data_IF_526580905572
#
_entry.id   IF_526580905572
#
_cell.length_a   1.000
_cell.length_b   1.000
_cell.length_c   1.000
_cell.angle_alpha   90.00
_cell.angle_beta   90.00
_cell.angle_gamma   90.00
#
_symmetry.space_group_name_H-M   'P 1'
#
loop_
_entity.id
_entity.type
_entity.pdbx_description
1 polymer ?
#
# COMPACT_ATOMS: atom_id res chain seq x y z
N UNK A 1 26.57 33.56 -22.61
CA UNK A 1 25.23 32.70 -22.62
C UNK A 1 25.97 32.24 -21.26
N UNK A 2 24.88 32.52 -19.99
CA UNK A 2 25.18 32.35 -18.85
C UNK A 2 24.11 31.20 -18.96
N UNK A 3 25.10 29.41 -18.64
CA UNK A 3 23.98 28.61 -18.17
C UNK A 3 23.86 28.50 -16.93
N UNK A 4 22.37 28.23 -16.59
CA UNK A 4 21.97 28.41 -14.89
C UNK A 4 22.34 27.47 -14.50
N UNK A 5 22.57 27.16 -13.47
CA UNK A 5 21.75 25.91 -13.34
C UNK A 5 19.93 25.79 -12.94
N UNK A 6 19.46 24.18 -13.61
CA UNK A 6 17.92 24.48 -13.49
C UNK A 6 17.43 23.24 -12.60
N UNK A 7 16.80 22.82 -12.12
CA UNK A 7 16.94 21.85 -10.86
C UNK A 7 15.20 21.24 -11.17
N UNK A 8 15.29 20.22 -11.96
CA UNK A 8 14.41 19.14 -12.07
C UNK A 8 13.46 18.53 -11.22
N UNK A 9 12.32 18.85 -10.42
CA UNK A 9 11.42 18.74 -9.15
C UNK A 9 10.89 17.40 -9.84
N UNK A 10 10.64 16.23 -8.80
CA UNK A 10 9.34 15.30 -9.21
C UNK A 10 9.16 15.00 -8.04
N UNK A 11 7.56 15.55 -8.30
CA UNK A 11 6.48 15.45 -6.36
C UNK A 11 5.36 13.96 -6.92
N UNK A 12 4.93 13.62 -6.26
CA UNK A 12 3.75 12.88 -5.91
C UNK A 12 2.67 13.39 -6.66
N UNK A 13 1.94 12.72 -7.06
CA UNK A 13 0.77 13.33 -7.66
C UNK A 13 -0.86 13.47 -6.73
N UNK A 14 -0.43 13.32 -5.37
CA UNK A 14 -1.39 13.16 -4.52
C UNK A 14 -0.70 13.37 -3.10
N UNK A 15 -1.51 14.29 -2.13
CA UNK A 15 -0.75 14.81 -1.10
C UNK A 15 -0.43 13.51 -0.18
N UNK A 16 0.09 13.29 0.57
CA UNK A 16 0.18 12.90 2.20
C UNK A 16 -0.93 12.50 2.82
N UNK A 17 -1.79 13.71 3.06
CA UNK A 17 -2.79 13.52 3.59
C UNK A 17 -4.20 12.55 3.26
N UNK A 18 -3.40 12.19 2.19
CA UNK A 18 -4.89 11.00 1.45
C UNK A 18 -4.60 9.85 2.12
N UNK A 19 -2.71 9.64 2.64
CA UNK A 19 -2.58 8.49 3.22
C UNK A 19 -2.76 8.48 4.30
N UNK A 20 -3.26 8.99 5.32
CA UNK A 20 -3.02 9.35 6.19
C UNK A 20 -4.22 8.49 7.31
N UNK A 21 -5.36 8.72 6.68
CA UNK A 21 -6.28 7.49 7.38
C UNK A 21 -5.90 6.08 7.26
N UNK A 22 -5.15 5.80 6.36
CA UNK A 22 -4.57 4.30 6.14
C UNK A 22 -3.75 3.86 7.08
N UNK A 23 -3.10 4.84 7.76
CA UNK A 23 -1.99 4.36 8.58
C UNK A 23 -2.59 3.96 9.94
N UNK A 24 -3.82 3.49 10.29
CA UNK A 24 -4.33 3.17 11.44
C UNK A 24 -3.50 2.03 12.03
N UNK A 25 -3.04 2.08 13.79
CA UNK A 25 -2.13 1.30 14.47
C UNK A 25 -2.80 -0.09 13.97
N UNK A 26 -1.41 -1.07 13.51
CA UNK A 26 -1.60 -2.24 13.50
C UNK A 26 -1.02 -2.64 14.93
N UNK A 27 -2.03 -3.66 15.64
CA UNK A 27 -1.09 -4.32 16.65
C UNK A 27 -0.09 -5.01 16.82
N UNK A 28 0.43 -5.03 17.81
CA UNK A 28 2.01 -5.55 17.60
C UNK A 28 1.65 -7.11 17.74
N UNK A 29 1.49 -7.60 16.55
CA UNK A 29 1.43 -9.15 16.44
C UNK A 29 2.32 -9.90 16.92
N UNK A 30 3.26 -9.82 17.04
CA UNK A 30 4.87 -10.35 17.32
C UNK A 30 4.48 -9.88 18.94
N UNK A 31 4.95 -9.14 19.39
CA UNK A 31 4.81 -9.07 21.39
C UNK A 31 3.47 -9.76 21.55
N UNK A 32 2.28 -9.59 20.87
CA UNK A 32 1.26 -10.95 21.47
C UNK A 32 1.45 -12.29 21.37
N UNK A 33 1.86 -12.74 20.12
CA UNK A 33 2.23 -14.12 19.82
C UNK A 33 3.62 -14.28 21.27
N UNK A 34 4.66 -13.48 21.44
CA UNK A 34 5.63 -13.94 22.32
C UNK A 34 4.89 -14.13 23.56
N UNK A 35 4.24 -13.11 23.93
CA UNK A 35 3.18 -13.17 25.38
C UNK A 35 2.45 -14.67 25.25
N UNK A 36 1.71 -14.78 24.28
CA UNK A 36 1.21 -16.00 24.38
C UNK A 36 2.11 -17.41 24.60
N UNK A 37 3.01 -17.48 23.97
CA UNK A 37 4.08 -18.57 24.11
C UNK A 37 4.62 -18.63 25.22
N UNK A 38 4.68 -17.56 25.92
CA UNK A 38 5.62 -17.05 27.09
C UNK A 38 5.01 -17.77 28.31
N UNK A 39 3.61 -17.32 28.35
CA UNK A 39 2.27 -17.41 29.28
C UNK A 39 1.94 -18.89 28.76
N UNK A 40 2.17 -19.58 27.93
CA UNK A 40 1.52 -20.98 27.81
C UNK A 40 2.74 -21.61 28.63
N UNK A 41 4.00 -21.53 28.61
CA UNK A 41 5.30 -21.94 28.98
C UNK A 41 4.97 -22.42 30.41
N UNK A 42 5.00 -20.87 30.97
CA UNK A 42 4.58 -20.41 32.17
C UNK A 42 3.74 -21.08 32.71
N UNK A 43 2.38 -21.23 32.47
CA UNK A 43 1.63 -22.63 33.12
C UNK A 43 1.37 -24.00 32.76
N UNK A 44 2.29 -24.44 31.24
CA UNK A 44 2.62 -25.90 31.37
C UNK A 44 3.66 -26.12 32.69
N UNK A 45 4.68 -25.02 32.89
CA UNK A 45 5.53 -25.56 34.00
C UNK A 45 5.07 -24.96 35.64
N UNK A 46 3.86 -24.47 35.50
CA UNK A 46 3.12 -24.54 37.07
C UNK A 46 2.06 -25.89 36.71
N UNK A 47 1.55 -26.26 35.91
CA UNK A 47 1.07 -27.52 35.64
C UNK A 47 2.10 -28.70 36.32
N UNK A 48 3.24 -28.57 35.80
CA UNK A 48 4.08 -29.81 36.78
C UNK A 48 4.84 -29.28 37.88
N UNK A 49 4.76 -28.36 38.62
CA UNK A 49 4.85 -28.00 40.33
C UNK A 49 3.53 -28.09 40.84
N UNK A 50 2.29 -28.18 39.95
CA UNK A 50 1.14 -28.52 40.91
C UNK A 50 1.32 -30.09 40.66
N UNK A 51 1.96 -31.13 39.93
CA UNK A 51 1.67 -32.03 39.67
C UNK A 51 2.67 -32.81 40.83
N UNK A 52 3.96 -32.11 41.42
CA UNK A 52 4.97 -32.83 42.14
C UNK A 52 4.71 -32.70 43.40
N UNK A 53 3.46 -31.69 43.76
CA UNK A 53 3.48 -31.13 45.39
C UNK A 53 1.92 -32.00 45.75
N UNK A 54 0.74 -32.23 44.83
CA UNK A 54 -0.27 -32.53 45.27
C UNK A 54 -0.09 -34.07 45.36
N UNK A 55 -0.43 -34.49 46.05
CA UNK A 55 -0.53 -36.07 46.85
C UNK A 55 -1.46 -36.95 45.85
N UNK A 56 -1.30 -38.17 45.82
CA UNK A 56 -2.15 -39.08 44.98
C UNK A 56 -3.82 -38.80 45.46
N UNK A 57 -4.50 -37.81 44.68
CA UNK A 57 -5.83 -37.62 45.25
C UNK A 57 -6.63 -37.26 44.04
N UNK A 58 -7.98 -37.31 43.81
CA UNK A 58 -9.15 -37.00 43.00
C UNK A 58 -8.25 -35.21 42.52
N UNK A 59 -7.91 -34.44 42.90
CA UNK A 59 -7.35 -33.11 42.71
C UNK A 59 -6.37 -33.26 41.67
N UNK A 60 -5.26 -34.03 42.02
CA UNK A 60 -4.06 -34.56 41.39
C UNK A 60 -4.43 -34.86 39.73
N UNK A 61 -5.54 -35.93 39.85
CA UNK A 61 -6.13 -36.36 38.47
C UNK A 61 -6.83 -35.39 37.86
N UNK A 62 -7.75 -34.71 38.39
CA UNK A 62 -7.88 -32.82 37.69
C UNK A 62 -6.93 -32.13 37.20
N UNK A 63 -6.10 -31.97 38.02
CA UNK A 63 -4.82 -31.27 37.09
C UNK A 63 -4.03 -31.82 35.98
N UNK A 64 -3.81 -33.42 36.40
CA UNK A 64 -3.02 -33.95 35.14
C UNK A 64 -3.78 -34.22 33.65
N UNK A 65 -5.37 -34.15 34.01
CA UNK A 65 -6.23 -33.77 32.67
C UNK A 65 -6.53 -32.83 32.28
N UNK A 66 -6.69 -31.31 33.23
CA UNK A 66 -6.41 -29.86 32.78
C UNK A 66 -5.00 -29.70 31.79
N UNK A 67 -3.71 -30.24 32.54
CA UNK A 67 -2.54 -30.16 32.00
C UNK A 67 -2.40 -30.79 30.74
N UNK A 68 -3.03 -32.20 30.17
CA UNK A 68 -2.88 -32.68 28.88
C UNK A 68 -4.08 -32.28 27.85
N UNK A 69 -4.96 -32.01 28.22
CA UNK A 69 -5.96 -30.86 27.57
C UNK A 69 -5.32 -29.68 27.08
N UNK A 70 -4.59 -28.83 27.91
CA UNK A 70 -3.86 -28.07 27.46
C UNK A 70 -2.79 -27.66 26.65
N UNK A 71 -1.72 -28.76 26.93
CA UNK A 71 -0.89 -29.44 26.31
C UNK A 71 -1.09 -29.97 24.08
N UNK A 72 -2.15 -30.43 24.58
CA UNK A 72 -2.74 -30.91 23.14
C UNK A 72 -3.67 -29.77 22.40
N UNK A 73 -4.42 -29.24 22.93
CA UNK A 73 -4.90 -28.40 22.77
C UNK A 73 -5.58 -27.02 22.85
N UNK A 74 -4.87 -26.41 24.14
CA UNK A 74 -4.88 -24.83 24.54
C UNK A 74 -6.23 -24.88 25.40
N UNK A 75 -6.87 -25.76 25.43
CA UNK A 75 -8.17 -25.76 26.17
C UNK A 75 -8.24 -25.12 27.70
N UNK A 76 -8.46 -24.06 28.12
CA UNK A 76 -8.83 -23.88 29.44
C UNK A 76 -9.66 -24.63 29.94
N UNK A 77 -9.03 -25.23 31.19
CA UNK A 77 -9.84 -25.79 32.24
C UNK A 77 -11.49 -25.26 32.41
N UNK A 78 -12.25 -26.10 33.08
CA UNK A 78 -13.76 -25.48 33.38
C UNK A 78 -13.53 -24.57 34.84
N UNK A 79 -14.69 -24.07 35.17
CA UNK A 79 -14.84 -23.15 35.89
C UNK A 79 -14.71 -23.57 37.34
N UNK A 80 -15.26 -24.67 37.27
CA UNK A 80 -14.99 -26.28 38.37
C UNK A 80 -14.25 -26.46 38.83
N UNK A 81 -13.51 -26.68 37.84
CA UNK A 81 -11.56 -26.66 37.96
C UNK A 81 -10.90 -25.89 39.17
N UNK A 82 -11.30 -24.70 37.98
CA UNK A 82 -10.59 -23.42 38.89
C UNK A 82 -10.86 -23.08 40.32
N UNK A 83 -12.49 -23.26 40.64
CA UNK A 83 -12.99 -23.38 42.10
C UNK A 83 -11.86 -24.31 42.92
N UNK A 84 -11.43 -25.36 42.32
CA UNK A 84 -11.09 -26.50 42.96
C UNK A 84 -9.67 -26.20 43.59
N UNK A 85 -9.07 -25.50 42.35
CA UNK A 85 -7.74 -24.96 42.68
C UNK A 85 -7.63 -24.22 43.57
N UNK A 86 -8.58 -23.19 44.06
CA UNK A 86 -8.69 -21.76 44.11
C UNK A 86 -8.95 -22.10 45.65
N UNK A 87 -9.07 -23.60 46.24
CA UNK A 87 -9.49 -23.83 47.64
C UNK A 87 -7.95 -24.46 48.53
N UNK A 88 -7.24 -24.77 47.53
CA UNK A 88 -6.04 -25.20 47.67
C UNK A 88 -4.93 -24.17 47.97
N UNK A 89 -3.75 -24.36 48.95
CA UNK A 89 -3.28 -23.40 48.69
C UNK A 89 -1.71 -23.96 48.19
N UNK A 90 -1.43 -25.08 47.88
CA UNK A 90 0.05 -25.13 47.29
C UNK A 90 -0.52 -24.92 45.74
N UNK A 91 -1.71 -24.46 45.18
CA UNK A 91 -1.94 -24.60 43.98
C UNK A 91 -2.09 -22.62 43.58
N UNK A 92 -1.99 -21.83 44.00
CA UNK A 92 -1.85 -20.26 44.29
C UNK A 92 -0.73 -20.04 43.06
N UNK A 93 0.04 -20.82 42.76
CA UNK A 93 1.14 -20.12 41.67
C UNK A 93 0.58 -20.64 40.01
N UNK A 94 -0.22 -22.06 40.35
CA UNK A 94 -1.12 -22.47 39.12
C UNK A 94 -2.28 -21.40 38.72
N UNK A 95 -2.73 -21.22 39.60
CA UNK A 95 -3.98 -20.04 39.66
C UNK A 95 -3.21 -18.62 39.02
N UNK A 96 -2.48 -18.42 39.83
CA UNK A 96 -2.01 -16.96 38.81
C UNK A 96 -1.46 -17.05 37.75
N UNK A 97 -0.75 -18.39 37.05
CA UNK A 97 -0.71 -18.77 35.84
C UNK A 97 -1.64 -18.96 34.59
N UNK A 98 -3.02 -19.52 35.14
CA UNK A 98 -3.62 -19.38 34.81
C UNK A 98 -4.98 -18.22 34.12
N UNK A 99 -4.52 -16.99 35.51
CA UNK A 99 -4.97 -15.78 35.07
C UNK A 99 -4.42 -15.23 34.28
N UNK A 100 -2.56 -14.87 34.27
CA UNK A 100 -2.04 -14.25 33.16
C UNK A 100 -2.70 -14.91 31.81
N UNK A 101 -2.82 -16.29 31.81
CA UNK A 101 -3.14 -16.58 30.25
C UNK A 101 -4.16 -16.56 30.01
N UNK A 102 -5.18 -16.65 31.00
CA UNK A 102 -6.53 -15.80 30.34
C UNK A 102 -6.71 -14.66 30.21
N UNK A 103 -5.73 -13.51 30.22
CA UNK A 103 -5.57 -12.23 30.18
C UNK A 103 -4.94 -11.80 28.71
N UNK A 104 -3.94 -13.01 28.57
CA UNK A 104 -3.20 -12.95 27.27
C UNK A 104 -3.94 -12.90 26.23
N UNK A 105 -4.77 -14.07 26.52
CA UNK A 105 -6.20 -14.45 25.67
C UNK A 105 -7.00 -13.24 25.81
N UNK A 106 -7.63 -12.37 26.22
CA UNK A 106 -8.19 -11.33 26.20
C UNK A 106 -7.44 -9.89 25.19
N UNK A 107 -6.50 -10.09 25.51
CA UNK A 107 -5.71 -8.93 24.98
C UNK A 107 -5.45 -8.87 23.64
N UNK A 108 -5.19 -10.91 22.90
CA UNK A 108 -5.26 -11.12 21.62
C UNK A 108 -6.20 -11.35 21.12
N UNK A 109 -7.72 -11.26 21.72
CA UNK A 109 -9.15 -10.85 21.10
C UNK A 109 -8.97 -9.45 20.77
N UNK A 110 -9.15 -8.53 22.10
CA UNK A 110 -9.27 -7.20 21.75
C UNK A 110 -8.46 -6.45 20.60
N UNK A 111 -6.96 -6.94 20.28
CA UNK A 111 -6.57 -6.66 19.34
C UNK A 111 -6.58 -7.63 17.57
N UNK A 112 -7.27 -8.04 17.81
CA UNK A 112 -7.82 -8.91 16.45
C UNK A 112 -9.34 -8.46 16.08
N UNK A 113 -10.14 -7.91 17.46
CA UNK A 113 -11.21 -6.87 17.12
C UNK A 113 -11.19 -5.48 16.76
N UNK A 114 -10.08 -4.81 17.22
CA UNK A 114 -9.70 -3.73 17.22
C UNK A 114 -8.70 -3.60 15.25
N UNK A 115 -7.77 -4.65 15.12
CA UNK A 115 -7.77 -4.93 13.84
C UNK A 115 -9.09 -5.20 12.85
N UNK A 116 -9.73 -5.87 13.02
CA UNK A 116 -11.28 -5.84 12.43
C UNK A 116 -11.58 -4.87 11.84
N UNK A 117 -11.84 -3.67 13.19
CA UNK A 117 -12.50 -2.68 12.92
C UNK A 117 -11.57 -1.67 12.21
N UNK A 118 -10.26 -1.46 12.29
CA UNK A 118 -9.19 -0.60 11.62
C UNK A 118 -9.11 -1.21 10.21
N UNK A 119 -9.35 -2.42 9.69
CA UNK A 119 -9.46 -2.89 8.16
C UNK A 119 -10.68 -1.99 7.61
N UNK A 120 -12.42 -2.32 8.60
CA UNK A 120 -13.53 -1.84 7.79
C UNK A 120 -13.04 -0.18 7.93
N UNK A 121 -12.24 0.14 8.73
CA UNK A 121 -12.48 1.59 8.54
C UNK A 121 -11.69 2.24 7.12
N UNK A 122 -10.32 0.80 7.15
CA UNK A 122 -9.33 1.58 6.01
C UNK A 122 -10.15 1.20 4.56
N UNK A 123 -11.23 0.11 4.58
CA UNK A 123 -11.98 -0.42 3.07
C UNK A 123 -12.93 1.34 2.57
N UNK A 124 -13.49 1.74 4.03
CA UNK A 124 -14.67 2.92 3.80
C UNK A 124 -13.90 3.85 3.38
N UNK A 125 -11.95 4.47 3.81
CA UNK A 125 -11.72 5.66 3.27
C UNK A 125 -11.32 5.27 1.61
N UNK A 126 -10.86 4.12 1.46
CA UNK A 126 -10.42 3.22 -0.49
C UNK A 126 -11.77 3.62 -0.58
N UNK A 127 -13.37 3.79 -0.42
CA UNK A 127 -14.12 3.77 -0.98
C UNK A 127 -14.49 5.49 -1.16
N UNK A 128 -13.90 6.13 -0.11
CA UNK A 128 -13.85 7.72 -0.23
C UNK A 128 -12.83 8.43 -1.44
N UNK A 129 -11.40 7.40 -1.69
CA UNK A 129 -10.61 7.72 -2.70
C UNK A 129 -11.28 6.93 -3.94
N UNK A 130 -11.84 6.07 -3.95
CA UNK A 130 -11.90 5.95 -5.47
C UNK A 130 -13.20 6.73 -6.34
N UNK A 131 -13.55 7.93 -5.16
CA UNK A 131 -14.31 8.82 -5.85
C UNK A 131 -13.39 10.05 -5.85
N UNK A 132 -12.52 9.78 -5.56
CA UNK A 132 -11.62 11.35 -5.88
C UNK A 132 -11.04 11.70 -7.46
N UNK A 133 -11.89 12.48 -7.58
CA UNK A 133 -11.51 13.22 -8.95
C UNK A 133 -10.09 12.71 -9.81
N UNK A 134 -9.23 13.28 -8.82
CA UNK A 134 -7.37 13.44 -9.02
C UNK A 134 -7.01 12.25 -9.37
N UNK A 135 -7.29 10.92 -8.74
CA UNK A 135 -7.40 9.25 -8.63
C UNK A 135 -7.98 8.95 -9.57
N UNK A 136 -9.59 9.29 -9.91
CA UNK A 136 -10.28 8.64 -10.77
C UNK A 136 -9.33 9.20 -12.50
N UNK A 137 -9.11 10.48 -12.33
CA UNK A 137 -8.18 11.13 -13.61
C UNK A 137 -6.79 10.74 -13.56
N UNK A 138 -6.26 10.37 -12.66
CA UNK A 138 -4.51 9.39 -13.15
C UNK A 138 -5.15 8.18 -13.40
N UNK A 139 -6.56 7.24 -12.49
CA UNK A 139 -6.05 5.84 -13.18
C UNK A 139 -6.90 5.79 -14.23
N UNK A 140 -7.45 7.01 -15.22
CA UNK A 140 -7.76 6.74 -16.91
C UNK A 140 -6.92 6.70 -17.76
N UNK A 141 -5.75 6.59 -17.75
CA UNK A 141 -4.23 6.80 -18.00
C UNK A 141 -3.67 5.00 -17.41
N UNK A 142 -4.01 4.43 -16.46
CA UNK A 142 -3.28 3.61 -15.83
C UNK A 142 -3.78 2.38 -15.45
N UNK A 143 -4.87 1.86 -15.83
CA UNK A 143 -6.13 1.22 -15.63
C UNK A 143 -7.45 1.57 -15.81
N UNK A 144 -7.63 1.26 -17.20
CA UNK A 144 -9.20 1.21 -17.25
C UNK A 144 -10.27 0.11 -16.42
N UNK A 145 -9.80 -1.18 -16.52
CA UNK A 145 -10.43 -2.01 -16.02
C UNK A 145 -10.96 -1.72 -14.14
N UNK A 146 -9.79 -1.38 -13.85
CA UNK A 146 -9.85 -0.77 -12.17
C UNK A 146 -11.03 0.56 -12.36
N UNK A 147 -10.63 1.47 -12.85
CA UNK A 147 -11.65 2.63 -13.00
C UNK A 147 -12.97 2.08 -13.09
N UNK A 148 -13.19 1.29 -14.21
CA UNK A 148 -14.34 1.10 -14.52
C UNK A 148 -15.04 0.50 -13.54
N UNK A 149 -14.34 -0.42 -12.46
CA UNK A 149 -15.01 -1.22 -11.28
C UNK A 149 -15.16 -0.53 -10.17
N UNK A 150 -14.56 0.90 -9.57
CA UNK A 150 -14.67 1.53 -9.16
C UNK A 150 -15.96 2.26 -8.45
N UNK A 151 -17.27 2.55 -9.48
CA UNK A 151 -18.65 3.15 -9.12
C UNK A 151 -19.05 2.02 -8.18
N UNK A 152 -19.54 0.57 -8.68
CA UNK A 152 -19.77 -0.70 -7.89
C UNK A 152 -18.74 -0.82 -6.55
N UNK A 153 -18.14 -0.57 -6.55
CA UNK A 153 -16.60 -0.58 -5.28
C UNK A 153 -17.08 0.44 -4.09
N UNK A 154 -17.65 1.56 -4.94
CA UNK A 154 -18.18 2.93 -3.96
C UNK A 154 -19.03 2.33 -3.07
N UNK A 155 -20.02 2.06 -3.93
CA UNK A 155 -21.63 2.07 -3.23
C UNK A 155 -21.73 0.90 -2.55
N UNK A 156 -20.85 -0.55 -3.12
CA UNK A 156 -21.08 -1.56 -1.71
C UNK A 156 -20.92 -1.50 -0.31
N UNK A 157 -21.23 -2.04 0.19
CA UNK A 157 -21.27 -2.35 1.95
C UNK A 157 -20.12 -3.29 2.13
N UNK A 158 -19.07 -2.70 3.10
CA UNK A 158 -17.65 -2.84 3.20
C UNK A 158 -17.89 -4.63 3.98
N UNK A 159 -18.99 -4.75 4.81
CA UNK A 159 -19.52 -5.85 5.19
C UNK A 159 -19.78 -7.51 4.42
N UNK A 160 -20.03 -6.48 2.99
CA UNK A 160 -20.26 -7.63 2.26
C UNK A 160 -19.72 -7.93 0.99
N UNK A 161 -18.56 -7.20 1.07
CA UNK A 161 -17.33 -7.64 0.32
C UNK A 161 -16.36 -8.68 -0.30
N UNK A 162 -16.75 -8.94 -1.16
CA UNK A 162 -16.57 -10.25 -1.82
C UNK A 162 -14.78 -10.67 -2.58
N UNK A 163 -14.59 -11.30 -2.56
CA UNK A 163 -12.94 -11.78 -3.53
C UNK A 163 -12.51 -10.37 -4.14
N UNK A 164 -13.34 -10.20 -5.28
CA UNK A 164 -13.14 -9.20 -6.46
C UNK A 164 -13.30 -7.37 -5.23
N UNK A 165 -14.24 -7.54 -4.75
CA UNK A 165 -13.70 -6.45 -4.05
C UNK A 165 -12.94 -5.92 -3.26
N UNK A 166 -12.36 -6.84 -3.02
CA UNK A 166 -11.07 -6.82 -1.40
C UNK A 166 -9.66 -6.68 -2.68
N UNK A 167 -10.08 -7.24 -3.92
CA UNK A 167 -8.76 -7.03 -4.90
C UNK A 167 -8.92 -5.71 -5.64
N UNK A 168 -10.01 -5.02 -5.87
CA UNK A 168 -10.04 -3.65 -6.20
C UNK A 168 -9.39 -2.96 -4.88
N UNK A 169 -9.73 -3.03 -4.11
CA UNK A 169 -9.19 -1.87 -2.77
C UNK A 169 -7.74 -2.83 -2.77
N UNK A 170 -7.32 -3.48 -2.99
CA UNK A 170 -5.82 -3.56 -3.10
C UNK A 170 -5.02 -2.93 -4.66
N UNK A 171 -6.01 -3.16 -5.64
CA UNK A 171 -5.49 -2.51 -7.07
C UNK A 171 -5.22 -1.05 -6.13
N UNK A 172 -6.32 -0.16 -5.59
CA UNK A 172 -6.68 1.28 -5.66
C UNK A 172 -5.41 1.47 -4.24
N UNK A 173 -5.54 0.67 -3.41
CA UNK A 173 -3.84 1.03 -2.17
C UNK A 173 -3.07 0.86 -3.30
N UNK A 174 -2.51 -0.10 -4.01
CA UNK A 174 -1.31 -0.07 -4.53
C UNK A 174 -1.04 1.34 -5.35
N UNK A 175 -1.90 2.09 -6.29
CA UNK A 175 -1.92 3.26 -6.93
C UNK A 175 -1.66 4.34 -6.26
N UNK A 176 -2.45 4.26 -5.02
CA UNK A 176 -2.28 5.20 -4.32
C UNK A 176 -0.81 5.21 -3.41
N UNK A 177 -0.63 4.40 -2.87
CA UNK A 177 1.02 4.60 -2.43
C UNK A 177 1.96 4.59 -3.44
N UNK A 178 1.84 4.50 -5.15
CA UNK A 178 2.20 5.10 -6.18
C UNK A 178 2.26 6.59 -6.33
N UNK A 179 1.01 7.02 -6.22
CA UNK A 179 0.73 8.25 -6.08
C UNK A 179 1.48 9.59 -5.23
N UNK A 180 1.34 8.90 -3.84
CA UNK A 180 1.53 9.74 -2.84
C UNK A 180 3.13 9.64 -2.55
N UNK A 181 3.76 8.45 -2.67
CA UNK A 181 5.41 7.87 -2.43
C UNK A 181 6.18 7.94 -3.59
N UNK A 182 6.31 7.65 -4.93
CA UNK A 182 6.59 7.21 -6.05
C UNK A 182 6.94 8.32 -6.78
N UNK A 183 8.39 9.09 -7.17
CA UNK A 183 8.39 10.21 -7.87
C UNK A 183 8.60 9.75 -9.35
N UNK A 184 8.72 8.48 -9.52
CA UNK A 184 8.77 8.00 -11.00
C UNK A 184 7.86 8.17 -12.19
N UNK A 185 7.72 9.16 -12.82
CA UNK A 185 6.72 9.54 -14.15
C UNK A 185 5.97 8.02 -14.93
N UNK A 186 4.72 8.33 -14.19
CA UNK A 186 3.29 7.83 -14.67
C UNK A 186 2.44 8.34 -14.59
N UNK A 187 2.10 9.07 -16.02
CA UNK A 187 1.03 9.77 -15.97
C UNK A 187 0.43 11.32 -15.30
N UNK A 188 -0.44 11.14 -14.46
CA UNK A 188 -1.18 11.86 -13.47
C UNK A 188 -0.67 11.74 -12.07
N UNK A 189 0.21 10.48 -11.71
CA UNK A 189 0.63 9.92 -10.35
C UNK A 189 1.92 10.65 -10.08
N UNK A 190 2.81 11.68 -10.88
CA UNK A 190 3.48 11.85 -10.51
C UNK A 190 3.71 13.58 -11.44
N UNK A 191 4.12 14.75 -10.95
CA UNK A 191 4.16 15.73 -11.38
C UNK A 191 5.86 16.27 -11.47
N UNK A 192 6.24 16.68 -12.48
CA UNK A 192 7.42 17.17 -13.08
C UNK A 192 7.52 19.22 -13.17
N UNK A 193 8.49 19.77 -12.01
CA UNK A 193 8.55 21.18 -12.43
C UNK A 193 9.60 21.82 -12.51
N UNK A 194 9.74 22.52 -13.46
CA UNK A 194 11.31 23.18 -13.17
C UNK A 194 11.50 24.08 -12.12
N UNK A 195 12.97 24.21 -11.52
CA UNK A 195 12.69 25.32 -10.45
C UNK A 195 14.16 26.35 -10.61
N UNK A 196 14.11 27.20 -10.91
CA UNK A 196 15.44 28.31 -10.78
C UNK A 196 15.96 28.13 -9.39
N UNK A 197 17.42 28.21 -9.15
CA UNK A 197 18.36 28.07 -7.87
C UNK A 197 18.18 29.93 -7.47
N UNK A 198 18.00 30.63 -8.29
CA UNK A 198 17.77 31.82 -7.80
C UNK A 198 17.01 32.39 -6.67
N UNK A 199 15.59 31.47 -6.62
CA UNK A 199 14.30 31.39 -5.90
C UNK A 199 14.47 30.48 -4.60
N UNK A 200 15.74 29.83 -4.27
CA UNK A 200 15.80 28.78 -3.24
C UNK A 200 16.04 29.81 -2.44
N UNK A 201 17.30 30.48 -2.16
CA UNK A 201 17.63 31.56 -1.38
C UNK A 201 17.09 32.70 -1.17
N UNK A 202 15.68 32.60 -0.19
CA UNK A 202 15.10 33.67 0.23
C UNK A 202 15.95 34.92 1.14
N UNK A 203 17.33 34.82 0.13
CA UNK A 203 18.80 35.86 0.87
C UNK A 203 18.80 36.59 -0.04
N UNK A 204 18.40 37.75 -0.35
CA UNK A 204 18.55 39.32 -1.14
C UNK A 204 17.67 40.24 -1.44
N UNK A 205 16.46 39.83 -1.59
CA UNK A 205 15.09 40.80 -1.86
C UNK A 205 15.03 41.55 -0.84
N UNK A 206 15.57 42.54 -0.06
CA UNK A 206 15.51 44.03 0.80
C UNK A 206 13.85 44.38 0.52
N UNK A 207 13.09 43.93 -0.08
CA UNK A 207 11.76 44.02 -0.01
C UNK A 207 10.89 42.91 1.13
N UNK A 208 10.49 43.24 2.26
CA UNK A 208 10.05 42.16 3.18
C UNK A 208 8.65 42.44 2.40
N UNK A 209 8.73 41.04 1.53
CA UNK A 209 6.99 40.26 1.29
C UNK A 209 6.91 40.39 2.82
N UNK A 210 5.70 40.95 3.54
CA UNK A 210 4.65 40.77 4.50
C UNK A 210 4.20 39.15 3.94
N UNK A 211 4.64 37.78 4.21
CA UNK A 211 4.51 36.79 4.21
C UNK A 211 4.13 36.79 5.83
N UNK A 212 2.43 36.37 5.54
CA UNK A 212 1.77 35.75 7.02
C UNK A 212 2.17 35.22 7.68
N UNK A 213 2.77 35.46 8.75
CA UNK A 213 2.93 34.70 10.07
C UNK A 213 1.98 33.78 10.58
N UNK A 214 2.28 32.57 10.15
CA UNK A 214 0.72 31.33 10.13
C UNK A 214 0.69 30.28 8.72
N UNK A 215 1.53 31.22 7.87
CA UNK A 215 1.81 30.38 6.37
C UNK A 215 2.94 29.91 6.70
N UNK A 216 2.72 28.42 7.13
CA UNK A 216 3.64 27.26 6.96
C UNK A 216 3.89 26.53 5.55
N UNK A 217 4.85 26.93 4.77
CA UNK A 217 5.22 26.40 3.21
C UNK A 217 3.96 25.81 2.83
N UNK A 218 3.18 26.72 1.86
CA UNK A 218 2.07 26.53 0.81
C UNK A 218 3.53 25.52 -0.22
N UNK A 219 3.73 24.87 0.06
CA UNK A 219 4.60 23.68 -1.32
C UNK A 219 3.35 23.05 -1.68
N UNK A 220 2.45 23.76 -1.90
CA UNK A 220 1.34 23.16 -2.58
C UNK A 220 0.30 23.94 -2.66
N UNK A 221 0.14 25.07 -2.81
CA UNK A 221 -0.95 26.43 -4.04
C UNK A 221 0.13 25.82 -4.86
N UNK A 222 -1.17 24.83 -5.95
CA UNK A 222 -1.70 24.47 -6.51
C UNK A 222 -0.65 25.74 -8.16
N UNK A 223 0.69 25.27 -8.22
CA UNK A 223 1.76 25.09 -9.29
C UNK A 223 0.40 25.01 -10.72
N UNK A 224 0.24 26.03 -11.59
CA UNK A 224 -0.40 25.50 -12.52
C UNK A 224 -0.38 24.57 -12.70
N UNK A 225 -1.39 23.37 -13.03
CA UNK A 225 -1.48 22.17 -13.17
C UNK A 225 -1.92 22.07 -14.70
N UNK A 226 -0.65 21.68 -15.90
CA UNK A 226 -1.32 22.01 -17.45
C UNK A 226 -0.60 20.44 -17.67
N UNK A 227 -1.41 19.89 -17.70
CA UNK A 227 -1.99 18.26 -18.12
C UNK A 227 -1.06 18.29 -19.72
N UNK A 228 -0.48 17.91 -20.33
CA UNK A 228 0.10 17.49 -21.82
C UNK A 228 -0.37 15.93 -22.22
N UNK A 229 -1.52 16.31 -22.84
CA UNK A 229 -1.80 14.97 -23.24
C UNK A 229 -0.98 14.74 -24.41
N UNK A 230 -0.41 13.60 -25.42
CA UNK A 230 -0.31 12.87 -26.15
C UNK A 230 -0.55 11.67 -26.66
N UNK A 231 -1.11 11.66 -28.00
CA UNK A 231 -1.16 10.40 -28.22
C UNK A 231 -0.53 9.35 -28.16
N UNK A 232 -0.78 8.10 -28.13
CA UNK A 232 0.10 7.14 -28.21
C UNK A 232 1.03 6.94 -29.66
N UNK A 233 2.39 7.12 -29.03
CA UNK A 233 3.20 7.09 -30.42
C UNK A 233 3.21 6.05 -31.57
N UNK A 234 2.76 4.92 -30.54
CA UNK A 234 2.52 3.54 -31.09
C UNK A 234 1.21 3.14 -32.07
N UNK A 235 0.41 4.28 -32.25
CA UNK A 235 -0.74 3.83 -32.72
C UNK A 235 -0.16 5.14 -34.19
N UNK A 236 0.39 6.23 -33.91
CA UNK A 236 1.11 6.91 -34.84
C UNK A 236 0.80 5.94 -36.38
N UNK A 237 2.03 5.32 -36.77
CA UNK A 237 2.30 4.63 -37.77
C UNK A 237 0.73 3.61 -38.56
N UNK A 238 -0.05 3.22 -37.57
CA UNK A 238 -1.41 2.79 -38.25
C UNK A 238 -2.31 4.12 -38.52
N UNK A 239 -2.24 5.43 -37.86
CA UNK A 239 -3.03 6.22 -38.38
C UNK A 239 -2.59 6.60 -39.48
N UNK A 240 -1.37 6.97 -39.78
CA UNK A 240 -0.53 7.40 -40.87
C UNK A 240 -0.48 6.40 -42.12
N UNK A 241 -0.74 5.26 -42.27
CA UNK A 241 -1.66 4.24 -42.75
C UNK A 241 -2.77 4.66 -43.68
N UNK A 242 -3.69 4.84 -42.65
CA UNK A 242 -4.76 4.81 -43.53
C UNK A 242 -5.14 6.46 -43.88
N UNK A 243 -4.25 7.24 -43.32
CA UNK A 243 -4.61 8.88 -43.47
C UNK A 243 -3.75 8.94 -45.43
N UNK A 244 -2.43 8.30 -45.14
CA UNK A 244 -2.17 7.97 -46.60
C UNK A 244 -2.87 7.50 -47.61
N UNK A 245 -3.89 6.87 -47.46
CA UNK A 245 -4.64 6.53 -48.15
C UNK A 245 -5.53 7.28 -49.03
N UNK A 246 -5.74 8.43 -48.28
CA UNK A 246 -6.81 9.47 -48.56
C UNK A 246 -6.08 10.49 -50.02
N UNK A 247 -6.35 10.65 -50.83
CA UNK A 247 -5.38 11.21 -52.19
C UNK A 247 -5.60 12.93 -51.72
N UNK A 248 -6.47 13.06 -50.63
CA UNK A 248 -6.60 14.59 -50.23
C UNK A 248 -5.73 15.17 -49.71
N UNK A 249 -5.24 13.57 -48.42
CA UNK A 249 -4.57 13.70 -47.52
C UNK A 249 -2.82 13.81 -47.95
N UNK A 250 -2.60 12.77 -48.81
CA UNK A 250 -1.17 12.65 -48.99
C UNK A 250 -0.56 13.79 -50.18
N UNK A 251 -1.75 14.37 -51.22
CA UNK A 251 -1.81 15.08 -51.83
C UNK A 251 -0.89 16.61 -51.17
N UNK A 252 -1.70 16.85 -49.97
CA UNK A 252 -1.03 18.05 -49.20
C UNK A 252 0.07 17.26 -48.07
N UNK A 253 1.13 16.70 -48.28
CA UNK A 253 1.93 16.37 -47.63
C UNK A 253 3.24 17.01 -48.49
N UNK A 254 4.28 17.59 -48.05
CA UNK A 254 5.58 17.64 -48.42
C UNK A 254 6.52 16.72 -48.46
N UNK A 255 6.64 16.19 -49.66
CA UNK A 255 7.78 14.37 -49.82
C UNK A 255 9.15 15.31 -49.48
N UNK A 256 10.11 14.56 -49.13
CA UNK A 256 11.52 14.43 -49.21
C UNK A 256 11.74 13.00 -48.85
N UNK A 257 13.13 12.70 -49.96
CA UNK A 257 13.52 11.63 -49.77
C UNK A 257 13.99 11.39 -48.27
N UNK A 258 13.74 9.73 -48.07
CA UNK A 258 14.44 9.59 -46.76
C UNK A 258 15.93 9.63 -46.45
N UNK A 259 16.23 10.66 -45.46
CA UNK A 259 17.66 10.44 -45.55
C UNK A 259 18.75 9.26 -44.99
N UNK A 260 18.22 8.04 -44.88
CA UNK A 260 18.30 6.33 -44.70
C UNK A 260 18.77 5.73 -46.26
N UNK A 261 17.93 6.51 -47.25
CA UNK A 261 18.34 6.01 -48.42
C UNK A 261 19.68 6.45 -48.92
N UNK A 262 20.67 5.44 -48.64
CA UNK A 262 22.22 5.57 -49.32
C UNK A 262 21.72 5.29 -50.69
N UNK A 263 22.70 5.96 -51.82
CA UNK A 263 22.58 5.49 -53.17
C UNK A 263 23.30 3.84 -53.08
N UNK A 264 22.85 3.15 -54.25
CA UNK A 264 23.24 1.78 -54.38
C UNK A 264 25.10 1.90 -54.26
N UNK A 265 25.69 1.30 -54.05
CA UNK A 265 27.38 1.06 -54.19
C UNK A 265 27.27 0.43 -55.77
N UNK A 266 28.11 1.23 -56.44
CA UNK A 266 28.39 0.79 -58.19
C UNK A 266 28.01 -0.79 -57.49
N UNK A 267 27.91 -1.13 -59.21
CA UNK A 267 27.79 -2.72 -59.44
C UNK A 267 29.37 -3.20 -59.39
N UNK A 268 29.75 -3.93 -59.38
CA UNK A 268 31.37 -4.76 -59.25
C UNK A 268 31.30 -5.13 -60.95
N UNK A 269 32.67 -4.38 -61.55
CA UNK A 269 33.16 -4.29 -63.21
C UNK A 269 32.53 -5.30 -63.39
N UNK A 270 31.58 -5.64 -64.58
CA UNK A 270 31.59 -6.83 -64.64
C UNK A 270 32.63 -7.80 -65.26
N UNK A 271 32.68 -9.04 -64.78
CA UNK A 271 34.16 -9.83 -65.12
C UNK A 271 34.33 -9.96 -66.52
N UNK A 272 35.46 -10.31 -66.81
CA UNK A 272 36.16 -10.04 -68.29
C UNK A 272 35.83 -11.15 -69.02
N UNK A 273 34.83 -10.40 -70.21
CA UNK A 273 34.95 -12.03 -71.09
C UNK A 273 35.52 -13.01 -71.58
N UNK A 274 34.92 -14.25 -71.15
CA UNK A 274 35.65 -15.68 -71.34
C UNK A 274 36.59 -15.32 -72.84
N UNK A 275 38.12 -15.80 -72.63
CA UNK A 275 38.70 -15.95 -74.35
C UNK A 275 38.37 -17.03 -75.13
#
# INVERSE_FOLDING_TARGET
MTIFPMTLIRNGGLPLGMWAPLTCGMPDWVALQNAEQDSARQLLKAFEDALVSLPDSPLRTSVYNARKDFYQRRKLPSPNFEVSIQAEKDLVKLLDCLQIWHKTLQEKQAAEDRFAQNLEANYRSLQAISSDAMMQRALLFASHDLLNSLPAFAEKPVVQFDKKDRRAAFSLLQYLTRSVFKTSPLGRFTTVQIRSFRNIDGVTSSHPVNIPEGSSEQIGEWLDYKPLITPNVALLPAIYEVLLREPAFFQSLSLSLNPCIVPAPPLPPAPPAPP
#
